data_IF_881067220134
#
_entry.id   IF_881067220134
#
_cell.length_a   1.000
_cell.length_b   1.000
_cell.length_c   1.000
_cell.angle_alpha   90.00
_cell.angle_beta   90.00
_cell.angle_gamma   90.00
#
_symmetry.space_group_name_H-M   'P 1'
#
loop_
_entity.id
_entity.type
_entity.pdbx_description
1 polymer ?
#
# COMPACT_ATOMS: atom_id res chain seq x y z
N UNK A 1 -3.24 -4.65 3.52
CA UNK A 1 -2.43 -3.83 4.17
C UNK A 1 -3.75 -3.65 5.00
N UNK A 2 -3.53 -3.43 6.64
CA UNK A 2 -4.39 -3.61 7.57
C UNK A 2 -4.82 -1.73 8.08
N UNK A 3 -6.03 -2.00 8.08
CA UNK A 3 -6.68 -0.36 8.35
C UNK A 3 -7.48 -0.69 9.62
N UNK A 4 -6.94 0.51 10.63
CA UNK A 4 -7.78 0.44 11.53
C UNK A 4 -8.90 1.85 11.83
N UNK A 5 -10.41 1.50 11.63
CA UNK A 5 -11.27 2.50 11.98
C UNK A 5 -11.90 3.00 13.30
N UNK A 6 -12.08 3.74 13.44
CA UNK A 6 -12.11 4.14 14.87
C UNK A 6 -13.51 5.84 14.98
N UNK A 7 -13.85 4.79 15.02
CA UNK A 7 -15.64 5.65 14.78
C UNK A 7 -16.46 5.25 15.45
N UNK A 8 -17.24 6.04 16.36
CA UNK A 8 -18.11 5.87 17.34
C UNK A 8 -19.90 5.32 16.77
N UNK A 9 -20.24 6.26 15.71
CA UNK A 9 -21.13 5.83 15.29
C UNK A 9 -21.28 4.97 13.97
N UNK A 10 -22.06 3.80 14.54
CA UNK A 10 -22.18 2.40 13.49
C UNK A 10 -22.47 2.22 12.64
N UNK A 11 -23.85 3.58 11.42
CA UNK A 11 -23.59 3.38 10.22
C UNK A 11 -22.80 3.99 9.68
N UNK A 12 -21.90 5.01 9.90
CA UNK A 12 -20.75 5.85 9.52
C UNK A 12 -19.55 4.52 9.53
N UNK A 13 -18.92 3.96 10.74
CA UNK A 13 -18.09 2.69 10.54
C UNK A 13 -18.31 1.50 9.96
N UNK A 14 -19.25 1.31 9.54
CA UNK A 14 -19.74 0.01 8.59
C UNK A 14 -19.82 0.36 7.52
N UNK A 15 -20.22 1.78 7.05
CA UNK A 15 -20.08 2.44 5.53
C UNK A 15 -19.04 2.03 4.87
N UNK A 16 -17.77 2.66 5.99
CA UNK A 16 -16.60 2.76 5.83
C UNK A 16 -16.08 1.77 5.61
N UNK A 17 -16.18 0.59 6.81
CA UNK A 17 -15.57 -0.66 7.07
C UNK A 17 -15.77 -2.12 5.55
N UNK A 18 -17.39 -1.40 5.09
CA UNK A 18 -17.63 -2.45 3.79
C UNK A 18 -17.02 -1.68 2.55
N UNK A 19 -16.72 -0.49 2.49
CA UNK A 19 -16.22 -0.03 0.92
C UNK A 19 -14.72 0.03 1.00
N UNK A 20 -13.84 -0.24 2.06
CA UNK A 20 -12.57 -0.49 2.02
C UNK A 20 -12.38 -2.23 2.21
N UNK A 21 -13.20 -2.86 2.18
CA UNK A 21 -13.34 -4.17 2.07
C UNK A 21 -13.32 -4.72 0.82
N UNK A 22 -14.42 -3.77 0.34
CA UNK A 22 -14.40 -3.81 -1.01
C UNK A 22 -12.82 -3.43 -1.94
N UNK A 23 -12.62 -2.67 -1.63
CA UNK A 23 -11.21 -2.30 -2.04
C UNK A 23 -10.05 -2.81 -1.56
N UNK A 24 -10.66 -4.22 -1.25
CA UNK A 24 -9.25 -5.16 -0.59
C UNK A 24 -8.61 -4.96 0.07
N UNK A 25 -8.73 -4.18 1.19
CA UNK A 25 -8.16 -4.05 2.64
C UNK A 25 -8.70 -4.72 3.60
N UNK A 26 -7.62 -5.15 4.49
CA UNK A 26 -8.03 -6.14 6.23
C UNK A 26 -8.53 -4.73 6.96
N UNK A 27 -9.90 -4.83 7.47
CA UNK A 27 -10.24 -3.40 8.05
C UNK A 27 -10.65 -4.21 9.80
N UNK A 28 -10.21 -3.55 11.01
CA UNK A 28 -10.21 -3.47 12.13
C UNK A 28 -11.37 -2.23 12.67
N UNK A 29 -12.01 -2.54 13.50
CA UNK A 29 -13.00 -1.46 13.95
C UNK A 29 -13.17 -1.40 15.30
N UNK A 30 -13.40 -0.04 15.71
CA UNK A 30 -13.34 0.22 17.63
C UNK A 30 -13.79 1.51 17.34
N UNK A 31 -14.90 1.93 18.37
CA UNK A 31 -16.19 2.91 19.18
C UNK A 31 -15.46 3.77 19.39
N UNK A 32 -14.31 3.81 19.82
CA UNK A 32 -13.92 4.85 21.22
C UNK A 32 -12.44 4.62 21.11
N UNK A 33 -11.73 5.52 22.27
CA UNK A 33 -10.36 6.10 21.89
C UNK A 33 -9.28 5.22 22.74
N UNK A 34 -10.24 4.74 23.82
CA UNK A 34 -9.81 3.85 25.07
C UNK A 34 -9.09 2.61 24.45
N UNK A 35 -10.18 1.75 23.04
CA UNK A 35 -10.02 0.82 22.90
C UNK A 35 -9.17 0.80 21.97
N UNK A 36 -9.33 2.08 20.82
CA UNK A 36 -7.81 2.25 20.10
C UNK A 36 -6.48 2.13 20.06
N UNK A 37 -6.42 3.03 21.28
CA UNK A 37 -5.21 2.32 22.40
C UNK A 37 -5.11 0.91 22.63
N UNK A 38 -5.45 0.55 22.80
CA UNK A 38 -5.68 -1.12 23.58
C UNK A 38 -4.97 -1.80 22.75
N UNK A 39 -6.14 -1.30 20.95
CA UNK A 39 -5.73 -2.27 19.73
C UNK A 39 -4.53 -1.76 19.62
N UNK A 40 -3.75 -0.72 19.35
CA UNK A 40 -2.51 -0.44 18.71
C UNK A 40 -1.45 -0.77 19.58
N UNK A 41 -1.82 -1.36 21.18
CA UNK A 41 -0.91 -1.84 22.20
C UNK A 41 -0.60 -3.52 21.34
N UNK A 42 -1.58 -4.10 21.11
CA UNK A 42 -1.55 -5.40 20.60
C UNK A 42 -1.02 -6.02 18.91
N UNK A 43 -1.73 -4.96 18.21
CA UNK A 43 -1.38 -5.23 17.09
C UNK A 43 -1.62 -3.84 16.02
N UNK A 44 -0.60 -4.50 15.15
CA UNK A 44 0.03 -3.41 14.20
C UNK A 44 -0.72 -2.97 13.00
N UNK A 45 -1.16 -2.00 12.62
CA UNK A 45 -1.78 -1.38 11.10
C UNK A 45 -1.10 -0.91 10.32
N UNK A 46 -0.95 -0.74 9.62
CA UNK A 46 -0.83 0.35 8.04
C UNK A 46 -1.13 1.90 8.18
N UNK A 47 -2.64 1.47 8.34
CA UNK A 47 -3.32 3.56 8.23
C UNK A 47 -4.61 2.98 9.59
N UNK A 48 -4.77 4.53 10.13
CA UNK A 48 -5.88 4.68 10.82
C UNK A 48 -6.44 5.52 10.59
N UNK A 49 -7.92 5.55 10.22
CA UNK A 49 -8.74 6.73 10.05
C UNK A 49 -9.32 6.63 11.31
N UNK A 50 -9.81 8.25 11.50
CA UNK A 50 -9.54 8.56 13.26
C UNK A 50 -10.63 9.57 13.09
N UNK A 51 -12.17 9.28 13.47
CA UNK A 51 -12.95 10.28 13.94
C UNK A 51 -11.90 11.09 15.59
N UNK A 52 -12.47 12.55 15.40
CA UNK A 52 -12.07 13.53 16.24
C UNK A 52 -13.08 13.23 17.62
N UNK A 53 -13.91 13.25 16.99
CA UNK A 53 -15.43 13.73 18.38
C UNK A 53 -15.69 11.97 19.04
N UNK A 54 -14.65 10.95 18.78
CA UNK A 54 -15.53 9.71 19.94
C UNK A 54 -15.41 10.05 21.59
N UNK A 55 -15.72 8.93 22.19
CA UNK A 55 -16.09 9.01 23.36
C UNK A 55 -14.55 8.31 24.49
N UNK A 56 -14.17 8.58 25.45
CA UNK A 56 -13.34 8.14 25.95
C UNK A 56 -12.15 9.21 26.01
N UNK A 57 -10.97 8.92 24.77
CA UNK A 57 -10.13 10.05 24.60
C UNK A 57 -10.45 10.13 23.09
N UNK A 58 -10.30 11.44 23.13
CA UNK A 58 -10.89 12.43 22.11
C UNK A 58 -9.64 12.16 20.84
N UNK A 59 -10.31 12.04 19.41
CA UNK A 59 -9.13 12.07 18.55
C UNK A 59 -7.79 12.94 18.63
N UNK A 60 -7.66 14.02 18.89
CA UNK A 60 -6.82 14.72 18.85
C UNK A 60 -5.81 14.38 20.06
N UNK A 61 -6.67 13.92 21.18
CA UNK A 61 -5.83 13.45 22.05
C UNK A 61 -4.83 11.91 21.89
N UNK A 62 -5.82 10.79 21.14
CA UNK A 62 -5.25 10.41 20.77
C UNK A 62 -4.19 9.88 19.87
N UNK A 63 -4.13 10.68 18.79
CA UNK A 63 -3.23 11.35 17.70
C UNK A 63 -1.68 11.35 18.44
N UNK A 64 -1.51 11.88 19.69
CA UNK A 64 -0.93 12.49 20.86
C UNK A 64 0.29 11.36 21.28
N UNK A 65 -0.46 10.22 21.53
CA UNK A 65 -0.90 8.93 22.23
C UNK A 65 0.00 7.81 20.84
N UNK A 66 -0.54 7.87 19.90
CA UNK A 66 -0.11 6.81 19.05
C UNK A 66 1.15 7.07 18.06
N UNK A 67 1.41 8.24 18.03
CA UNK A 67 2.92 8.52 17.77
C UNK A 67 3.61 7.96 17.74
N UNK A 68 4.06 7.03 18.29
CA UNK A 68 5.17 6.34 19.00
C UNK A 68 5.09 5.00 18.07
N UNK A 69 3.79 4.49 17.56
CA UNK A 69 3.43 3.92 16.28
C UNK A 69 3.81 3.92 14.97
N UNK A 70 4.07 5.35 14.42
CA UNK A 70 4.51 5.57 13.37
C UNK A 70 3.55 5.41 12.09
N UNK A 71 2.39 5.01 12.72
CA UNK A 71 1.44 4.54 11.63
C UNK A 71 0.71 5.57 11.08
N UNK A 72 0.43 6.38 9.82
CA UNK A 72 -0.18 6.61 9.02
C UNK A 72 -1.79 7.14 9.46
N UNK A 73 -2.07 8.25 10.33
CA UNK A 73 -3.70 8.83 10.70
C UNK A 73 -3.85 9.85 9.38
N UNK A 74 -5.50 9.56 9.53
CA UNK A 74 -6.50 10.36 8.51
C UNK A 74 -7.59 10.69 9.35
N UNK A 75 -8.06 12.24 9.67
CA UNK A 75 -9.07 12.18 10.43
C UNK A 75 -10.15 11.97 9.73
N UNK A 76 -11.10 11.57 9.83
CA UNK A 76 -12.70 11.81 9.21
C UNK A 76 -13.55 12.14 10.10
N UNK A 77 -14.25 13.54 10.33
CA UNK A 77 -14.48 14.30 11.31
C UNK A 77 -15.51 14.42 11.30
N UNK A 78 -16.80 15.49 11.40
CA UNK A 78 -17.71 16.69 11.28
C UNK A 78 -17.23 17.56 11.37
N UNK A 79 -15.65 17.65 12.25
CA UNK A 79 -15.04 19.29 12.66
C UNK A 79 -14.60 19.56 11.72
N UNK A 80 -15.43 21.02 10.76
CA UNK A 80 -15.05 21.31 9.98
C UNK A 80 -13.92 22.27 9.60
N UNK A 81 -14.05 23.21 10.57
CA UNK A 81 -13.45 24.68 11.11
C UNK A 81 -12.03 24.76 10.58
N UNK A 82 -11.78 25.50 9.95
CA UNK A 82 -10.21 25.78 9.15
C UNK A 82 -9.14 25.48 10.51
N UNK A 83 -9.40 26.08 11.90
CA UNK A 83 -9.07 26.01 13.09
C UNK A 83 -8.63 23.91 13.51
N UNK A 84 -9.31 23.74 13.75
CA UNK A 84 -9.51 22.06 13.70
C UNK A 84 -8.75 21.48 12.68
N UNK A 85 -9.02 21.90 11.14
CA UNK A 85 -8.24 21.06 10.14
C UNK A 85 -6.45 21.34 10.08
N UNK A 86 -6.16 22.61 10.51
CA UNK A 86 -4.67 23.02 10.90
C UNK A 86 -4.14 22.41 12.15
N UNK A 87 -4.87 22.03 13.38
CA UNK A 87 -4.60 21.74 14.73
C UNK A 87 -4.23 20.30 14.25
N UNK A 88 -5.19 19.46 13.90
CA UNK A 88 -4.87 17.85 13.28
C UNK A 88 -3.44 17.92 12.69
N UNK A 89 -3.55 18.36 11.31
CA UNK A 89 -2.52 18.44 10.95
C UNK A 89 -0.81 18.76 11.44
N UNK A 90 -1.16 19.61 12.62
CA UNK A 90 0.15 19.83 13.14
C UNK A 90 0.10 19.13 14.61
N UNK A 91 -0.78 18.43 14.95
CA UNK A 91 -0.55 17.28 16.04
C UNK A 91 -0.12 16.14 14.74
N UNK A 92 0.32 16.02 13.54
CA UNK A 92 0.82 14.81 12.70
C UNK A 92 -0.04 13.72 12.26
N UNK A 93 -1.67 14.61 12.12
CA UNK A 93 -1.99 13.90 10.90
C UNK A 93 -1.58 13.71 9.15
N UNK A 94 -1.70 13.24 8.55
CA UNK A 94 -1.08 12.86 7.47
C UNK A 94 -2.15 13.32 6.22
N UNK A 95 -3.29 13.50 6.40
CA UNK A 95 -4.61 14.16 6.01
C UNK A 95 -6.07 14.50 7.16
N UNK A 96 -6.99 14.99 6.28
CA UNK A 96 -8.45 15.11 7.44
C UNK A 96 -9.47 15.85 6.00
N UNK A 97 -10.21 14.71 6.03
CA UNK A 97 -11.70 14.36 5.81
C UNK A 97 -12.86 15.47 6.45
N UNK A 98 -13.45 15.64 6.22
CA UNK A 98 -14.74 16.44 6.37
C UNK A 98 -16.35 15.81 6.56
N UNK A 99 -16.57 15.31 7.45
CA UNK A 99 -18.16 14.39 7.07
C UNK A 99 -19.17 15.73 6.96
N UNK A 100 -20.32 15.22 5.48
CA UNK A 100 -20.36 13.77 4.85
C UNK A 100 -19.01 13.93 3.67
N UNK A 101 -18.48 12.76 3.07
CA UNK A 101 -17.79 12.83 2.61
C UNK A 101 -17.95 11.88 1.11
N UNK A 102 -17.57 11.34 0.21
CA UNK A 102 -17.22 10.82 -1.08
C UNK A 102 -16.61 9.33 -0.83
N UNK A 103 -17.03 8.35 -0.87
CA UNK A 103 -16.56 7.21 -0.82
C UNK A 103 -15.01 7.43 -1.90
N UNK A 104 -15.10 7.77 -2.96
CA UNK A 104 -14.18 7.82 -3.93
C UNK A 104 -12.73 8.68 -3.29
N UNK A 105 -13.57 10.07 -2.54
CA UNK A 105 -12.58 10.97 -2.14
C UNK A 105 -11.46 10.16 -0.76
N UNK A 106 -12.35 9.61 -0.08
CA UNK A 106 -12.08 8.29 1.01
C UNK A 106 -10.62 7.83 0.51
N UNK A 107 -11.25 6.94 -0.77
CA UNK A 107 -10.56 5.72 -1.03
C UNK A 107 -8.83 6.36 -1.71
N UNK A 108 -9.43 7.31 -2.57
CA UNK A 108 -7.94 8.26 -2.81
C UNK A 108 -7.39 8.87 -2.20
N UNK A 109 -7.39 9.23 -0.85
CA UNK A 109 -6.55 9.85 -0.13
C UNK A 109 -5.85 8.78 0.87
N UNK A 110 -6.88 7.68 1.02
CA UNK A 110 -6.00 6.37 1.81
C UNK A 110 -4.69 6.72 0.68
N UNK A 111 -4.75 6.04 -0.55
CA UNK A 111 -4.07 5.74 -1.20
C UNK A 111 -2.69 6.74 -1.22
N UNK A 112 -2.93 7.99 -1.33
CA UNK A 112 -2.03 9.03 -1.34
C UNK A 112 -1.03 9.12 0.23
N UNK A 113 -1.80 8.10 1.22
CA UNK A 113 -1.15 8.28 2.62
C UNK A 113 -0.64 7.42 2.29
N UNK A 114 -1.06 5.83 2.15
CA UNK A 114 -0.37 4.80 2.26
C UNK A 114 0.73 4.32 1.16
N UNK A 115 0.41 5.36 -0.44
CA UNK A 115 1.94 5.37 -0.98
C UNK A 115 2.55 6.48 -0.29
N UNK A 116 2.94 7.51 0.40
CA UNK A 116 3.92 8.19 0.97
C UNK A 116 4.56 7.36 1.74
N UNK A 117 3.75 6.62 2.93
CA UNK A 117 4.78 5.79 3.78
C UNK A 117 4.94 3.89 3.34
N UNK A 118 4.40 3.49 2.40
CA UNK A 118 5.66 2.48 1.59
C UNK A 118 6.31 3.30 0.96
N UNK A 119 7.21 4.07 1.40
CA UNK A 119 8.28 4.18 0.79
C UNK A 119 9.56 4.12 1.57
N UNK A 120 9.22 3.69 2.54
CA UNK A 120 10.27 2.35 3.50
C UNK A 120 10.44 1.12 2.00
N UNK A 121 9.60 0.96 1.09
CA UNK A 121 9.62 -0.03 -0.02
C UNK A 121 11.10 0.05 -0.82
N UNK A 122 11.79 1.61 -0.64
CA UNK A 122 12.98 1.82 -1.85
C UNK A 122 13.93 0.38 -1.26
N UNK A 123 13.48 -0.16 -0.59
CA UNK A 123 14.38 -1.59 -0.28
C UNK A 123 13.85 -2.70 -0.83
N UNK A 124 13.75 -3.68 -1.97
CA UNK A 124 12.86 -4.66 -1.82
C UNK A 124 13.46 -6.10 -1.77
N UNK A 125 13.39 -6.58 -0.85
CA UNK A 125 14.67 -7.89 -0.83
C UNK A 125 13.53 -9.28 -0.94
N UNK A 126 14.22 -9.84 -1.93
CA UNK A 126 13.57 -11.14 -2.47
C UNK A 126 14.84 -12.47 -2.44
N UNK A 127 15.27 -13.43 -1.28
CA UNK A 127 16.25 -14.36 -1.86
C UNK A 127 17.61 -13.26 -1.49
N UNK A 128 18.52 -13.62 -2.22
CA UNK A 128 20.00 -12.48 -2.41
C UNK A 128 20.02 -11.71 -3.69
N UNK A 129 19.09 -11.56 -3.65
CA UNK A 129 18.81 -10.34 -4.45
C UNK A 129 17.56 -9.29 -3.60
N UNK A 130 18.58 -7.74 -3.64
CA UNK A 130 18.24 -6.52 -3.33
C UNK A 130 17.82 -5.91 -4.52
N UNK A 131 17.03 -4.75 -4.13
CA UNK A 131 16.51 -3.66 -5.11
C UNK A 131 16.38 -2.41 -4.43
N UNK A 132 17.64 -1.21 -4.23
CA UNK A 132 16.66 0.11 -4.23
C UNK A 132 16.20 0.72 -5.40
N UNK A 133 14.82 0.86 -4.93
CA UNK A 133 13.22 1.19 -6.30
C UNK A 133 14.05 2.77 -6.02
N UNK A 134 14.64 3.85 -5.18
CA UNK A 134 14.76 5.13 -5.21
C UNK A 134 16.02 5.37 -6.07
N UNK A 135 16.67 4.46 -6.08
CA UNK A 135 17.99 5.09 -7.05
C UNK A 135 18.04 3.89 -8.04
N UNK A 136 17.01 2.89 -8.45
CA UNK A 136 16.99 1.74 -9.58
C UNK A 136 17.70 0.87 -9.59
N UNK A 137 18.72 0.83 -8.72
CA UNK A 137 19.69 -0.29 -8.24
C UNK A 137 19.34 -1.47 -7.99
N UNK A 138 19.89 -2.67 -8.44
CA UNK A 138 19.82 -4.26 -8.27
C UNK A 138 20.55 -4.51 -8.31
N UNK A 139 20.92 -5.25 -6.88
CA UNK A 139 21.85 -6.05 -6.30
C UNK A 139 21.76 -7.97 -6.52
N UNK A 140 22.70 -8.91 -6.41
CA UNK A 140 22.47 -10.11 -6.70
C UNK A 140 23.47 -10.46 -5.91
N UNK A 141 23.73 -11.29 -4.66
CA UNK A 141 24.63 -11.79 -3.94
C UNK A 141 25.58 -10.63 -3.63
N UNK A 142 25.50 -9.06 -3.09
CA UNK A 142 25.55 -7.79 -3.15
C UNK A 142 26.75 -7.28 -3.70
N UNK A 143 26.63 -7.69 -5.67
CA UNK A 143 27.10 -7.13 -6.77
C UNK A 143 25.85 -6.69 -7.70
N UNK A 144 26.25 -5.58 -8.01
CA UNK A 144 25.62 -4.73 -9.29
C UNK A 144 24.76 -5.36 -9.96
N UNK A 145 23.85 -5.74 -10.62
CA UNK A 145 23.79 -6.38 -11.50
C UNK A 145 22.55 -5.06 -12.30
N UNK A 146 23.00 -4.67 -13.54
CA UNK A 146 22.47 -3.88 -14.97
C UNK A 146 21.39 -4.49 -16.22
N UNK A 147 19.84 -3.92 -15.39
CA UNK A 147 18.99 -4.18 -15.98
C UNK A 147 18.49 -3.20 -16.86
N UNK A 148 18.04 -3.55 -18.10
CA UNK A 148 17.14 -2.39 -18.80
C UNK A 148 15.75 -2.23 -18.10
N UNK A 149 15.87 -0.82 -18.77
CA UNK A 149 14.16 -0.11 -18.24
C UNK A 149 13.50 -0.99 -18.06
N UNK A 150 13.26 -1.82 -19.15
CA UNK A 150 11.77 -2.88 -19.17
C UNK A 150 12.11 -4.11 -18.16
N UNK A 151 13.38 -4.59 -18.21
CA UNK A 151 13.81 -5.08 -17.48
C UNK A 151 13.33 -5.14 -16.07
N UNK A 152 13.81 -3.96 -15.27
CA UNK A 152 13.83 -3.69 -14.37
C UNK A 152 11.90 -3.54 -13.84
N UNK A 153 11.25 -2.72 -14.38
CA UNK A 153 9.74 -2.24 -15.12
C UNK A 153 9.39 -3.69 -14.54
N UNK A 154 9.73 -4.87 -15.21
CA UNK A 154 8.95 -6.00 -14.85
C UNK A 154 9.53 -6.96 -14.01
N UNK A 155 11.09 -6.74 -13.31
CA UNK A 155 11.24 -7.04 -11.99
C UNK A 155 10.41 -7.04 -11.14
N UNK A 156 10.20 -5.41 -11.39
CA UNK A 156 9.39 -4.71 -9.54
C UNK A 156 8.25 -5.15 -10.01
N UNK A 157 7.15 -5.06 -11.32
CA UNK A 157 5.99 -5.94 -11.31
C UNK A 157 5.52 -7.25 -10.72
N UNK A 158 6.74 -7.83 -10.53
CA UNK A 158 7.02 -9.23 -10.68
C UNK A 158 7.24 -9.21 -8.93
N UNK A 159 8.47 -8.52 -8.27
CA UNK A 159 8.32 -8.40 -6.72
C UNK A 159 6.81 -7.61 -6.36
N UNK A 160 6.46 -6.86 -6.26
CA UNK A 160 5.23 -6.44 -6.33
C UNK A 160 4.11 -7.50 -5.83
N UNK A 161 3.91 -8.46 -6.51
CA UNK A 161 3.25 -9.32 -6.97
C UNK A 161 3.49 -10.86 -6.98
N UNK A 162 4.12 -11.20 -5.87
CA UNK A 162 4.80 -11.97 -5.45
C UNK A 162 3.29 -13.24 -5.40
N UNK A 163 3.49 -14.69 -6.17
CA UNK A 163 2.52 -15.66 -5.87
C UNK A 163 1.46 -15.86 -6.58
N UNK A 164 1.19 -14.25 -7.06
CA UNK A 164 0.32 -14.09 -8.06
C UNK A 164 0.42 -14.11 -9.86
N UNK A 165 -0.43 -14.90 -10.62
CA UNK A 165 -0.03 -15.49 -11.83
C UNK A 165 -0.61 -13.97 -12.58
N UNK A 166 0.68 -13.63 -13.24
CA UNK A 166 0.06 -12.26 -14.07
C UNK A 166 0.26 -12.91 -15.42
N UNK A 167 -0.78 -12.06 -16.44
CA UNK A 167 -1.49 -12.57 -17.39
C UNK A 167 -0.31 -12.07 -18.73
N UNK A 168 -0.01 -12.22 -19.60
CA UNK A 168 0.74 -11.59 -20.87
C UNK A 168 1.06 -10.71 -20.88
N UNK A 169 -1.06 -10.20 -21.07
CA UNK A 169 -1.44 -9.14 -22.04
C UNK A 169 -1.11 -7.91 -20.61
N UNK A 170 -1.13 -8.61 -19.31
CA UNK A 170 -1.34 -7.76 -18.40
C UNK A 170 -0.02 -6.82 -17.31
N UNK A 171 1.01 -8.25 -17.86
CA UNK A 171 2.43 -7.39 -18.06
C UNK A 171 2.88 -6.89 -18.94
N UNK A 172 2.09 -6.84 -20.10
CA UNK A 172 2.42 -6.41 -21.47
C UNK A 172 2.00 -4.86 -20.97
N UNK A 173 0.84 -4.75 -20.68
CA UNK A 173 0.26 -3.71 -20.70
C UNK A 173 0.81 -2.61 -19.29
N UNK A 174 1.05 -3.00 -18.27
CA UNK A 174 1.31 -2.49 -17.29
C UNK A 174 2.85 -1.79 -17.44
N UNK A 175 4.59 -2.80 -18.07
CA UNK A 175 5.33 -2.32 -18.46
C UNK A 175 5.57 -1.67 -19.39
N UNK A 176 4.91 -2.15 -20.42
CA UNK A 176 5.00 -1.20 -22.17
C UNK A 176 3.80 -0.48 -22.25
N UNK A 177 2.60 -0.01 -21.24
CA UNK A 177 1.82 0.87 -21.74
C UNK A 177 0.36 0.57 -22.25
N UNK A 178 -0.61 0.77 -22.44
CA UNK A 178 -1.95 0.57 -23.12
C UNK A 178 -1.69 0.38 -24.72
N UNK A 179 -0.83 1.82 -25.66
CA UNK A 179 -1.09 1.67 -26.63
C UNK A 179 0.28 1.36 -27.22
N UNK A 180 1.07 0.23 -26.53
CA UNK A 180 2.08 -0.77 -26.96
C UNK A 180 1.47 -1.63 -28.03
N UNK A 181 1.69 -1.46 -29.81
CA UNK A 181 1.12 -2.22 -30.28
C UNK A 181 1.90 -3.40 -30.66
N UNK A 182 2.97 -4.12 -29.46
CA UNK A 182 4.08 -5.00 -30.03
C UNK A 182 2.91 -6.49 -29.38
N UNK A 183 3.90 -7.83 -29.94
CA UNK A 183 3.00 -8.74 -29.55
C UNK A 183 3.52 -8.99 -27.90
N UNK A 184 2.93 -9.73 -27.18
CA UNK A 184 3.24 -10.32 -26.28
C UNK A 184 4.28 -11.45 -25.84
N UNK A 185 5.18 -11.75 -27.53
CA UNK A 185 6.22 -12.52 -27.18
C UNK A 185 7.37 -11.64 -26.58
N UNK A 186 7.18 -10.19 -26.62
CA UNK A 186 8.34 -9.40 -25.93
C UNK A 186 8.44 -9.47 -24.53
N UNK A 187 7.00 -10.19 -24.11
CA UNK A 187 7.29 -10.20 -22.06
C UNK A 187 8.41 -11.94 -22.26
N UNK A 188 7.96 -13.10 -23.15
CA UNK A 188 8.62 -13.66 -22.76
C UNK A 188 10.17 -13.72 -22.91
N UNK A 189 10.91 -12.61 -23.64
CA UNK A 189 11.93 -12.68 -23.88
C UNK A 189 12.60 -11.69 -22.64
N UNK A 190 11.84 -10.81 -22.26
CA UNK A 190 12.26 -10.14 -21.12
C UNK A 190 12.34 -10.83 -19.38
N UNK A 191 11.58 -12.10 -19.57
CA UNK A 191 11.23 -12.78 -18.58
C UNK A 191 12.39 -13.82 -18.73
N UNK A 192 12.96 -14.01 -20.13
CA UNK A 192 14.25 -14.90 -19.75
C UNK A 192 15.08 -14.21 -19.47
N UNK A 193 15.49 -13.16 -20.21
CA UNK A 193 16.47 -12.64 -19.69
C UNK A 193 16.31 -12.31 -17.74
N UNK A 194 15.49 -11.68 -17.08
CA UNK A 194 15.90 -11.52 -15.83
C UNK A 194 15.94 -12.83 -15.01
N UNK A 195 15.65 -13.99 -15.82
CA UNK A 195 15.78 -15.30 -15.23
C UNK A 195 17.59 -15.62 -15.63
N UNK A 196 18.14 -14.88 -16.23
CA UNK A 196 19.39 -15.28 -16.51
C UNK A 196 20.29 -14.18 -15.50
N UNK A 197 20.27 -13.26 -15.84
CA UNK A 197 20.67 -12.18 -15.36
C UNK A 197 20.63 -12.36 -13.40
N UNK A 198 19.47 -12.63 -13.02
CA UNK A 198 18.89 -12.87 -11.51
C UNK A 198 19.20 -14.07 -11.13
N UNK A 199 19.35 -14.88 -11.42
CA UNK A 199 19.01 -16.86 -11.45
C UNK A 199 18.02 -16.97 -10.96
N UNK A 200 16.71 -16.23 -11.31
CA UNK A 200 15.51 -16.92 -11.14
C UNK A 200 14.83 -17.51 -11.87
N UNK A 201 15.29 -18.38 -12.12
CA UNK A 201 15.16 -19.85 -13.32
C UNK A 201 14.07 -20.69 -12.68
N UNK A 202 14.40 -20.73 -11.19
CA UNK A 202 13.29 -21.84 -10.86
C UNK A 202 12.30 -20.71 -9.80
N UNK A 203 12.22 -19.35 -9.94
CA UNK A 203 11.30 -18.56 -9.20
C UNK A 203 10.49 -18.01 -9.83
N UNK A 204 10.68 -17.50 -11.33
CA UNK A 204 9.69 -16.91 -12.16
C UNK A 204 9.20 -18.53 -12.54
N UNK A 205 7.84 -18.56 -12.72
CA UNK A 205 7.35 -19.81 -12.84
C UNK A 205 6.73 -19.84 -14.70
N UNK A 206 6.23 -19.96 -15.14
CA UNK A 206 5.54 -20.02 -16.04
C UNK A 206 3.99 -21.11 -15.88
N UNK A 207 3.05 -20.14 -16.02
CA UNK A 207 1.44 -20.20 -15.75
C UNK A 207 1.08 -20.44 -17.41
N UNK A 208 0.91 -22.11 -17.18
CA UNK A 208 0.61 -22.17 -18.87
C UNK A 208 -0.98 -21.85 -19.44
N UNK A 209 -0.61 -21.33 -20.28
CA UNK A 209 -1.68 -20.58 -21.18
C UNK A 209 -2.22 -19.22 -20.71
N UNK A 210 -1.24 -19.02 -19.30
CA UNK A 210 -1.90 -17.47 -18.78
C UNK A 210 -0.75 -16.64 -18.83
N UNK A 211 0.19 -17.03 -18.28
CA UNK A 211 1.50 -16.27 -18.32
C UNK A 211 2.39 -16.33 -17.66
N UNK A 212 2.74 -15.84 -16.09
CA UNK A 212 4.18 -15.78 -15.19
C UNK A 212 3.87 -15.56 -13.50
N UNK A 213 4.32 -16.21 -12.76
CA UNK A 213 3.98 -15.80 -11.45
C UNK A 213 5.76 -15.82 -10.63
N UNK A 214 6.05 -15.06 -9.68
CA UNK A 214 7.42 -15.32 -8.96
C UNK A 214 6.93 -15.89 -8.19
N UNK A 215 7.66 -17.09 -7.84
CA UNK A 215 7.20 -17.76 -6.28
C UNK A 215 8.90 -17.16 -5.59
N UNK A 216 8.64 -17.82 -4.36
CA UNK A 216 9.68 -18.13 -3.07
C UNK A 216 10.30 -19.03 -3.77
#
# INVERSE_FOLDING_TARGET
MKILVVEDEAPIRDLISINLQLAGYEVFTVEDGIMAEEFLEKQRVDLILLDVMIPGIDGFSLIEKIKKHNTPVIFVTAKESVLDRVKGLRLGADDYIIKPFETMELLARIEVVLRRYNKNDNHIKFKNIEVDTKQRIVKLNNEEIYLTIKEYELLILLLKNKNIALSREQILEKVWGFEYGGETRTVDIHIQRIREKLDLKNNIKTVFKVGYRLEE
#
